data_IF_407110877607
#
_entry.id   IF_407110877607
#
_cell.length_a   1.000
_cell.length_b   1.000
_cell.length_c   1.000
_cell.angle_alpha   90.00
_cell.angle_beta   90.00
_cell.angle_gamma   90.00
#
_symmetry.space_group_name_H-M   'P 1'
#
loop_
_entity.id
_entity.type
_entity.pdbx_description
1 polymer ?
#
# COMPACT_ATOMS: atom_id res chain seq x y z
N UNK A 1 23.70 -1.03 32.41
CA UNK A 1 22.05 -1.16 32.64
C UNK A 1 21.52 -0.20 31.60
N UNK A 2 22.06 -0.79 30.35
CA UNK A 2 21.36 0.26 28.68
C UNK A 2 20.97 -0.64 28.30
N UNK A 3 21.18 -1.90 28.25
CA UNK A 3 20.68 -3.00 27.57
C UNK A 3 18.88 -3.17 27.96
N UNK A 4 18.97 -3.23 28.93
CA UNK A 4 17.27 -3.55 29.53
C UNK A 4 16.33 -2.30 28.96
N UNK A 5 16.36 -1.48 29.05
CA UNK A 5 15.86 -0.37 28.28
C UNK A 5 15.55 -0.70 26.40
N UNK A 6 16.63 -0.88 25.99
CA UNK A 6 16.73 -1.14 24.39
C UNK A 6 15.43 -2.51 24.27
N UNK A 7 15.67 -3.23 25.14
CA UNK A 7 14.97 -4.41 25.15
C UNK A 7 13.18 -4.29 25.43
N UNK A 8 13.28 -3.70 26.37
CA UNK A 8 11.91 -3.36 27.07
C UNK A 8 11.40 -2.32 25.82
N UNK A 9 11.99 -1.55 25.01
CA UNK A 9 11.17 -0.26 24.07
C UNK A 9 10.93 -1.41 22.97
N UNK A 10 11.65 -2.39 23.12
CA UNK A 10 11.51 -3.61 21.53
C UNK A 10 10.15 -4.42 21.43
N UNK A 11 9.80 -4.91 23.14
CA UNK A 11 8.95 -5.75 23.42
C UNK A 11 7.94 -4.74 23.25
N UNK A 12 7.81 -3.34 23.70
CA UNK A 12 6.35 -2.46 23.67
C UNK A 12 6.28 -2.13 22.08
N UNK A 13 6.95 -2.33 21.41
CA UNK A 13 7.17 -1.68 19.93
C UNK A 13 5.56 -2.94 19.63
N UNK A 14 6.01 -4.04 19.60
CA UNK A 14 5.04 -5.59 19.26
C UNK A 14 3.95 -5.70 19.94
N UNK A 15 3.45 -4.43 20.65
CA UNK A 15 1.76 -4.17 20.82
C UNK A 15 1.72 -3.37 20.04
N UNK A 16 2.08 -2.28 19.16
CA UNK A 16 1.74 -1.70 18.09
C UNK A 16 1.67 -1.29 16.58
N UNK A 17 2.00 -3.43 16.57
CA UNK A 17 1.92 -3.92 15.31
C UNK A 17 1.17 -3.98 14.63
N UNK A 18 0.04 -3.92 13.29
CA UNK A 18 -1.22 -4.31 13.03
C UNK A 18 -0.89 -5.23 12.52
N UNK A 19 -1.99 -6.41 13.33
CA UNK A 19 -1.92 -7.94 13.23
C UNK A 19 -2.17 -8.15 11.51
N UNK A 20 -2.73 -7.04 11.01
CA UNK A 20 -3.08 -7.80 9.37
C UNK A 20 -3.11 -5.98 8.92
N UNK A 21 -2.46 -6.09 7.65
CA UNK A 21 -2.19 -4.98 6.85
C UNK A 21 -3.11 -5.54 5.84
N UNK A 22 -4.00 -4.05 5.49
CA UNK A 22 -5.12 -3.86 4.60
C UNK A 22 -4.64 -3.86 3.52
N UNK A 23 -5.15 -4.76 2.78
CA UNK A 23 -4.74 -4.92 1.32
C UNK A 23 -5.85 -4.97 0.19
N UNK A 24 -5.98 -4.09 -0.44
CA UNK A 24 -6.89 -4.40 -1.81
C UNK A 24 -6.40 -4.89 -2.61
N UNK A 25 -7.35 -5.49 -4.17
CA UNK A 25 -6.68 -5.90 -5.26
C UNK A 25 -7.10 -4.94 -6.36
N UNK A 26 -6.19 -5.18 -7.49
CA UNK A 26 -6.36 -4.23 -8.34
C UNK A 26 -7.38 -4.77 -9.33
N UNK A 27 -8.23 -4.41 -10.04
CA UNK A 27 -9.64 -5.23 -10.80
C UNK A 27 -9.50 -4.75 -11.80
N UNK A 28 -8.75 -3.71 -12.37
CA UNK A 28 -9.02 -3.21 -14.25
C UNK A 28 -7.19 -2.32 -14.19
N UNK A 29 -6.77 -2.56 -15.46
CA UNK A 29 -5.59 -1.87 -16.06
C UNK A 29 -6.12 -1.36 -17.41
N UNK A 30 -6.53 -0.04 -17.54
CA UNK A 30 -6.27 0.24 -19.04
C UNK A 30 -5.07 1.26 -19.05
N UNK A 31 -4.35 0.75 -19.57
CA UNK A 31 -2.81 1.53 -19.89
C UNK A 31 -2.38 1.99 -18.64
N UNK A 32 -2.78 3.12 -18.23
CA UNK A 32 -1.75 3.71 -17.21
C UNK A 32 -2.81 4.15 -16.25
N UNK A 33 -3.79 3.98 -16.32
CA UNK A 33 -5.23 4.24 -15.42
C UNK A 33 -5.27 2.84 -14.72
N UNK A 34 -5.06 3.11 -13.51
CA UNK A 34 -5.39 1.20 -12.86
C UNK A 34 -6.58 1.40 -11.89
N UNK A 35 -7.67 0.23 -11.62
CA UNK A 35 -8.48 -0.01 -10.71
C UNK A 35 -8.22 -0.42 -9.70
N UNK A 36 -8.33 -0.06 -8.09
CA UNK A 36 -8.34 -1.13 -7.27
C UNK A 36 -9.36 -1.07 -6.19
N UNK A 37 -9.81 -2.00 -5.65
CA UNK A 37 -11.09 -1.76 -4.33
C UNK A 37 -10.08 -3.09 -2.83
N UNK A 38 -11.16 -2.64 -1.72
CA UNK A 38 -10.75 -3.28 -0.51
C UNK A 38 -9.74 -2.75 -0.09
N UNK A 39 -9.34 -1.28 -0.91
CA UNK A 39 -8.06 -0.52 0.38
C UNK A 39 -9.00 0.75 -0.09
N UNK A 40 -9.13 1.39 0.51
CA UNK A 40 -10.02 2.73 0.84
C UNK A 40 -8.08 3.80 0.55
N UNK A 41 -8.26 4.25 -0.33
CA UNK A 41 -7.12 5.16 -0.33
C UNK A 41 -7.57 7.19 -0.39
N UNK A 42 -7.22 7.92 0.14
CA UNK A 42 -7.39 9.27 -0.02
C UNK A 42 -6.77 9.52 -0.70
N UNK A 43 -7.45 10.35 -1.88
CA UNK A 43 -6.79 11.21 -3.04
C UNK A 43 -5.61 11.91 -2.79
N UNK A 44 -4.66 11.46 -3.52
CA UNK A 44 -2.95 11.86 -3.41
C UNK A 44 -2.40 11.11 -2.45
N UNK A 45 -3.29 9.88 -1.71
CA UNK A 45 -2.30 9.57 -1.06
C UNK A 45 -1.16 8.77 -1.74
N UNK A 46 -0.31 8.10 -1.48
CA UNK A 46 0.81 7.01 -2.20
C UNK A 46 0.27 5.53 -1.66
N UNK A 47 0.82 4.70 -2.58
CA UNK A 47 0.23 3.06 -2.73
C UNK A 47 1.16 2.60 -3.65
N UNK A 48 1.84 1.42 -3.28
CA UNK A 48 2.60 0.22 -3.57
C UNK A 48 1.50 -0.71 -4.25
N UNK A 49 1.75 -1.68 -5.58
CA UNK A 49 1.16 -2.42 -6.11
C UNK A 49 1.94 -3.85 -5.93
N UNK A 50 2.01 -5.20 -6.07
CA UNK A 50 2.65 -5.74 -6.50
C UNK A 50 2.69 -6.30 -7.71
N UNK A 51 4.22 -6.56 -8.04
CA UNK A 51 3.58 -7.11 -9.85
C UNK A 51 3.85 -8.66 -9.42
N UNK A 52 3.92 -9.58 -10.53
CA UNK A 52 3.93 -11.26 -10.95
C UNK A 52 5.38 -11.22 -10.48
N UNK A 53 6.30 -10.59 -10.84
CA UNK A 53 7.83 -10.88 -9.55
C UNK A 53 7.84 -10.44 -8.89
N UNK A 54 6.93 -10.10 -7.52
CA UNK A 54 7.18 -9.88 -6.50
C UNK A 54 7.62 -8.30 -6.47
N UNK A 55 7.61 -7.54 -6.97
CA UNK A 55 8.11 -5.91 -7.45
C UNK A 55 7.01 -5.29 -6.63
N UNK A 56 7.74 -4.10 -6.17
CA UNK A 56 6.61 -2.51 -6.25
C UNK A 56 6.76 -1.82 -6.58
N UNK A 57 5.54 -1.73 -7.33
CA UNK A 57 5.23 -0.52 -8.40
C UNK A 57 4.91 0.45 -7.20
N UNK A 58 4.88 2.00 -7.06
CA UNK A 58 4.65 3.14 -7.12
C UNK A 58 3.85 3.49 -7.66
N UNK A 59 2.49 4.13 -6.87
CA UNK A 59 1.75 4.62 -7.46
C UNK A 59 1.05 5.86 -6.33
N UNK A 60 -0.26 6.40 -7.17
CA UNK A 60 -0.82 7.59 -6.17
C UNK A 60 -2.43 7.40 -6.47
N UNK A 61 -3.09 7.08 -5.64
CA UNK A 61 -4.65 7.37 -5.68
C UNK A 61 -5.08 8.79 -6.29
N UNK A 62 -5.34 8.87 -7.17
CA UNK A 62 -5.79 10.04 -8.35
C UNK A 62 -7.18 10.94 -8.53
N UNK A 63 -8.17 9.44 -7.79
CA UNK A 63 -10.00 9.76 -7.42
C UNK A 63 -10.45 8.26 -7.41
N UNK A 64 -11.54 8.23 -7.43
CA UNK A 64 -12.57 7.09 -7.17
C UNK A 64 -13.60 7.06 -7.38
N UNK A 65 -14.60 6.26 -8.10
CA UNK A 65 -16.02 6.20 -7.77
C UNK A 65 -16.27 5.07 -6.82
N UNK A 66 -17.34 5.05 -6.17
CA UNK A 66 -18.14 4.20 -5.02
C UNK A 66 -16.56 3.71 -4.66
N UNK A 67 -16.71 2.17 -4.72
CA UNK A 67 -15.96 1.20 -4.15
C UNK A 67 -14.75 1.15 -4.81
N UNK A 68 -14.45 1.63 -6.22
CA UNK A 68 -13.63 1.57 -6.84
C UNK A 68 -12.44 3.01 -6.70
N UNK A 69 -11.28 2.65 -6.29
CA UNK A 69 -9.71 3.76 -6.32
C UNK A 69 -8.98 4.28 -7.82
N UNK A 70 -9.27 5.35 -8.31
CA UNK A 70 -8.10 5.09 -9.41
C UNK A 70 -7.05 5.56 -9.02
N UNK A 71 -6.07 4.73 -9.46
CA UNK A 71 -4.43 4.52 -9.49
C UNK A 71 -3.86 5.24 -10.46
N UNK A 72 -2.87 6.25 -10.31
CA UNK A 72 -1.89 6.15 -11.52
C UNK A 72 -0.16 6.10 -11.09
N UNK A 73 0.21 4.71 -12.12
CA UNK A 73 1.47 4.77 -11.56
C UNK A 73 2.37 5.88 -12.00
N UNK A 74 3.62 6.08 -11.42
CA UNK A 74 4.47 6.43 -11.98
C UNK A 74 5.73 6.64 -12.86
N UNK A 75 5.56 4.90 -12.80
CA UNK A 75 6.45 4.54 -13.80
C UNK A 75 5.74 3.46 -14.74
N UNK A 76 5.82 2.96 -15.76
CA UNK A 76 4.87 2.12 -16.65
C UNK A 76 4.88 1.34 -16.22
N UNK A 77 3.32 0.61 -15.81
CA UNK A 77 3.19 -0.56 -15.24
C UNK A 77 2.85 -1.42 -15.90
N UNK A 78 4.71 -2.36 -15.88
CA UNK A 78 5.03 -3.97 -15.95
C UNK A 78 4.52 -4.84 -15.27
N UNK A 79 4.13 -5.96 -15.64
CA UNK A 79 4.33 -7.07 -14.88
C UNK A 79 3.49 -7.00 -14.18
N UNK A 80 2.07 -6.29 -13.64
CA UNK A 80 0.77 -6.86 -13.00
C UNK A 80 -0.12 -7.46 -13.49
N UNK A 81 -0.85 -8.13 -12.70
CA UNK A 81 -1.63 -9.01 -13.11
C UNK A 81 -2.80 -8.87 -12.04
N UNK A 82 -4.33 -9.61 -12.67
CA UNK A 82 -5.56 -9.41 -12.37
C UNK A 82 -5.33 -9.74 -11.09
N UNK A 83 -6.18 -8.56 -9.79
CA UNK A 83 -5.95 -9.00 -8.58
C UNK A 83 -4.82 -9.07 -7.48
N UNK A 84 -3.80 -8.20 -8.67
CA UNK A 84 -2.24 -7.72 -7.50
C UNK A 84 -3.13 -7.12 -6.61
N UNK A 85 -1.94 -7.36 -5.14
CA UNK A 85 -2.13 -6.54 -4.03
C UNK A 85 -1.78 -5.36 -4.18
N UNK A 86 -2.76 -4.06 -3.42
CA UNK A 86 -2.59 -3.14 -3.68
C UNK A 86 -2.30 -2.29 -2.12
N UNK A 87 -1.34 -1.49 -1.59
CA UNK A 87 -1.44 -1.37 -0.46
C UNK A 87 -1.10 -0.46 -0.37
N UNK A 88 -1.71 0.28 1.18
CA UNK A 88 -1.09 1.83 1.38
C UNK A 88 0.41 2.06 1.70
N UNK A 89 0.90 3.74 0.80
CA UNK A 89 2.29 3.63 1.68
C UNK A 89 1.59 3.93 3.25
N UNK A 90 2.41 3.74 4.15
CA UNK A 90 2.33 3.74 5.79
C UNK A 90 2.89 5.55 5.33
N UNK A 91 2.43 6.34 5.93
CA UNK A 91 2.78 7.76 6.51
C UNK A 91 3.79 7.37 7.65
N UNK A 92 4.96 7.95 7.57
CA UNK A 92 5.99 7.61 8.93
C UNK A 92 4.82 8.30 9.91
N UNK A 93 4.41 7.95 10.88
CA UNK A 93 3.48 8.90 11.81
C UNK A 93 4.88 9.87 12.70
N UNK A 94 5.06 10.56 11.99
CA UNK A 94 5.45 12.14 12.29
C UNK A 94 4.95 12.58 13.36
N UNK A 95 5.56 12.16 14.58
CA UNK A 95 4.84 12.37 16.06
C UNK A 95 5.94 13.80 16.79
#
# INVERSE_FOLDING_TARGET
MSDFSAFDNALRSLESIPLARVAGRLVRLNGILLESVGCPLMTGQLCRIESANHTLIDAQAVGFNRDITYLMPFKQPVGLMAGARVFPEEKPTTS
#
